data_IF_523428979924
#
_entry.id   IF_523428979924
#
_cell.length_a   1.000
_cell.length_b   1.000
_cell.length_c   1.000
_cell.angle_alpha   90.00
_cell.angle_beta   90.00
_cell.angle_gamma   90.00
#
_symmetry.space_group_name_H-M   'P 1'
#
loop_
_entity.id
_entity.type
_entity.pdbx_description
1 polymer ?
#
# COMPACT_ATOMS: atom_id res chain seq x y z
N UNK A 1 6.06 7.62 -6.21
CA UNK A 1 6.27 8.10 -4.69
C UNK A 1 5.30 7.33 -3.99
N UNK A 2 5.46 6.71 -3.23
CA UNK A 2 4.67 5.92 -1.94
C UNK A 2 4.71 6.70 -1.11
N UNK A 3 3.45 6.78 -0.17
CA UNK A 3 3.57 7.54 0.94
C UNK A 3 2.37 7.06 1.87
N UNK A 4 2.66 6.52 3.40
CA UNK A 4 1.45 5.82 3.63
C UNK A 4 1.63 6.36 5.41
N UNK A 5 0.24 5.72 5.87
CA UNK A 5 0.35 6.06 7.72
C UNK A 5 -0.57 4.94 8.06
N UNK A 6 -0.57 4.91 9.25
CA UNK A 6 -1.03 3.68 9.77
C UNK A 6 -1.58 4.61 11.09
N UNK A 7 -3.19 4.16 11.34
CA UNK A 7 -3.69 4.83 12.74
C UNK A 7 -4.70 4.06 13.20
N UNK A 8 -5.19 4.88 14.27
CA UNK A 8 -6.63 4.14 15.12
C UNK A 8 -7.75 4.46 14.57
N UNK A 9 -8.48 5.09 14.16
CA UNK A 9 -9.65 5.70 12.84
C UNK A 9 -9.76 4.02 12.08
N UNK A 10 -10.93 3.66 12.17
CA UNK A 10 -11.27 2.16 11.43
C UNK A 10 -11.50 2.60 9.88
N UNK A 11 -11.64 1.76 9.04
CA UNK A 11 -11.43 1.53 7.56
C UNK A 11 -12.04 2.55 6.83
N UNK A 12 -13.34 2.47 7.33
CA UNK A 12 -14.25 2.92 6.84
C UNK A 12 -14.89 4.27 7.18
N UNK A 13 -14.45 4.52 8.94
CA UNK A 13 -14.52 6.14 9.05
C UNK A 13 -13.26 6.86 8.08
N UNK A 14 -12.06 6.40 7.80
CA UNK A 14 -11.28 7.12 6.98
C UNK A 14 -11.48 6.85 5.42
N UNK A 15 -12.04 6.00 4.96
CA UNK A 15 -13.08 6.12 3.78
C UNK A 15 -14.11 7.34 3.68
N UNK A 16 -14.77 7.29 4.52
CA UNK A 16 -15.91 8.61 4.45
C UNK A 16 -15.22 9.65 4.42
N UNK A 17 -13.87 9.90 5.32
CA UNK A 17 -13.54 11.23 5.34
C UNK A 17 -12.56 11.65 3.95
N UNK A 18 -12.34 10.25 3.42
CA UNK A 18 -11.36 10.33 2.08
C UNK A 18 -12.19 10.71 0.60
N UNK A 19 -13.31 10.06 0.92
CA UNK A 19 -14.37 10.57 -0.26
C UNK A 19 -15.28 11.53 -0.45
N UNK A 20 -15.22 12.13 1.17
CA UNK A 20 -15.69 13.30 1.38
C UNK A 20 -14.69 14.52 0.89
N UNK A 21 -15.01 15.06 0.06
CA UNK A 21 -14.06 16.35 -0.23
C UNK A 21 -14.36 17.53 0.45
N UNK A 22 -15.59 17.70 1.22
CA UNK A 22 -15.65 18.85 2.21
C UNK A 22 -14.71 19.14 3.50
N UNK A 23 -14.47 17.13 3.67
CA UNK A 23 -13.89 17.25 5.08
C UNK A 23 -12.33 17.41 4.96
N UNK A 24 -11.73 17.44 3.96
CA UNK A 24 -10.62 17.33 3.12
C UNK A 24 -9.43 18.45 4.09
N UNK A 25 -10.10 19.76 4.62
CA UNK A 25 -9.45 20.50 5.23
C UNK A 25 -9.36 20.59 6.29
N UNK A 26 -9.93 19.37 7.46
CA UNK A 26 -10.26 19.21 8.23
C UNK A 26 -8.84 18.47 9.27
N UNK A 27 -8.27 17.24 7.96
CA UNK A 27 -7.37 15.98 8.33
C UNK A 27 -6.33 16.77 7.63
N UNK A 28 -6.29 16.95 6.43
CA UNK A 28 -4.97 17.65 5.08
C UNK A 28 -4.53 18.93 5.70
N UNK A 29 -2.83 19.49 5.93
CA UNK A 29 -2.76 20.52 6.58
C UNK A 29 -3.06 21.47 5.49
N UNK A 30 -2.51 21.06 4.28
CA UNK A 30 -2.21 21.86 2.77
C UNK A 30 -3.31 22.32 2.27
N UNK A 31 -4.73 21.94 2.78
CA UNK A 31 -5.91 22.01 2.24
C UNK A 31 -6.74 22.87 2.66
N UNK A 32 -6.78 24.14 2.26
CA UNK A 32 -7.79 25.14 2.62
C UNK A 32 -9.50 25.17 2.59
N UNK A 33 -10.03 24.72 1.15
CA UNK A 33 -10.88 24.59 1.16
C UNK A 33 -11.00 23.12 -0.37
N UNK A 34 -11.81 22.73 -0.35
CA UNK A 34 -12.34 22.01 -1.61
C UNK A 34 -13.54 22.56 -2.16
N UNK A 35 -13.67 22.85 -3.40
CA UNK A 35 -15.06 23.00 -4.35
C UNK A 35 -15.35 21.75 -5.31
N UNK A 36 -15.96 20.93 -4.82
CA UNK A 36 -16.56 19.57 -5.80
C UNK A 36 -17.93 19.34 -6.41
N UNK A 37 -17.95 18.70 -7.47
CA UNK A 37 -19.09 18.73 -8.41
C UNK A 37 -19.99 17.76 -7.62
N UNK A 38 -19.53 17.03 -6.40
CA UNK A 38 -20.17 15.55 -5.62
C UNK A 38 -19.95 15.96 -4.67
N UNK A 39 -20.66 15.61 -3.69
CA UNK A 39 -20.43 15.45 -1.99
C UNK A 39 -19.55 14.54 -1.57
N UNK A 40 -19.51 13.33 -2.24
CA UNK A 40 -19.11 12.25 -2.28
C UNK A 40 -18.37 11.67 -3.59
N UNK A 41 -17.39 11.10 -3.48
CA UNK A 41 -16.49 11.05 -4.41
C UNK A 41 -16.89 9.78 -5.46
N UNK A 42 -17.42 10.07 -6.90
CA UNK A 42 -17.80 9.28 -7.84
C UNK A 42 -17.09 9.20 -9.06
N UNK A 43 -16.77 8.16 -10.14
CA UNK A 43 -15.94 8.53 -11.41
C UNK A 43 -16.23 9.63 -11.94
N UNK A 44 -15.53 10.53 -12.44
CA UNK A 44 -15.87 11.37 -13.15
C UNK A 44 -16.34 12.77 -12.17
N UNK A 45 -16.04 12.64 -10.69
CA UNK A 45 -16.01 13.73 -9.72
C UNK A 45 -14.97 14.90 -10.65
N UNK A 46 -15.45 15.97 -10.90
CA UNK A 46 -14.43 17.20 -10.68
C UNK A 46 -14.45 18.31 -9.54
N UNK A 47 -13.39 19.15 -9.75
CA UNK A 47 -13.35 19.89 -8.83
C UNK A 47 -12.29 20.88 -8.83
N UNK A 48 -12.30 21.71 -7.49
CA UNK A 48 -10.80 22.61 -7.53
C UNK A 48 -10.80 22.24 -5.81
N UNK A 49 -9.43 22.27 -5.35
CA UNK A 49 -8.66 22.19 -4.52
C UNK A 49 -7.94 23.39 -4.14
N UNK A 50 -8.41 24.13 -3.47
CA UNK A 50 -7.23 25.46 -2.38
C UNK A 50 -6.42 24.99 -1.32
N UNK A 51 -5.19 24.93 -1.82
CA UNK A 51 -4.24 25.37 -0.55
C UNK A 51 -3.45 27.30 -0.02
N UNK A 52 -2.42 26.76 0.54
CA UNK A 52 -1.89 28.32 1.14
C UNK A 52 -1.82 29.19 0.38
N UNK A 53 -2.39 30.72 0.06
CA UNK A 53 -1.77 31.62 -0.72
C UNK A 53 -2.83 31.29 -1.95
N UNK A 54 -2.49 31.76 -3.32
CA UNK A 54 -3.31 31.65 -4.38
C UNK A 54 -3.10 29.96 -5.01
N UNK A 55 -2.54 29.50 -3.98
CA UNK A 55 -2.28 28.13 -4.44
C UNK A 55 -3.40 27.15 -4.97
N UNK A 56 -4.11 27.13 -6.03
CA UNK A 56 -5.26 26.45 -6.26
C UNK A 56 -4.87 25.12 -7.53
N UNK A 57 -5.56 24.00 -7.29
CA UNK A 57 -5.23 22.78 -8.10
C UNK A 57 -6.68 22.12 -8.56
N UNK A 58 -6.91 21.95 -9.79
CA UNK A 58 -8.70 21.15 -10.47
C UNK A 58 -8.09 20.05 -10.39
N UNK A 59 -9.09 18.75 -10.65
CA UNK A 59 -8.92 17.39 -9.84
C UNK A 59 -10.43 16.91 -10.63
N UNK A 60 -10.11 15.79 -11.30
CA UNK A 60 -10.93 14.54 -11.82
C UNK A 60 -10.53 13.34 -11.14
N UNK A 61 -11.98 12.59 -10.61
CA UNK A 61 -11.72 11.72 -10.30
C UNK A 61 -12.04 10.26 -11.38
N UNK A 62 -10.54 9.30 -11.57
CA UNK A 62 -10.90 8.85 -12.61
C UNK A 62 -11.19 7.33 -12.48
N UNK A 63 -11.46 7.03 -11.06
CA UNK A 63 -11.60 4.99 -10.28
C UNK A 63 -12.13 5.73 -9.27
N UNK A 64 -13.11 4.68 -8.63
CA UNK A 64 -13.27 4.73 -7.14
C UNK A 64 -13.96 3.28 -7.61
N UNK A 65 -13.41 2.92 -6.16
CA UNK A 65 -14.07 0.81 -5.87
C UNK A 65 -14.21 1.44 -4.13
N UNK A 66 -15.31 1.41 -3.71
CA UNK A 66 -16.05 1.32 -2.57
C UNK A 66 -15.39 0.06 -1.73
N UNK A 67 -15.46 -0.90 -2.35
CA UNK A 67 -15.69 -2.10 -1.82
C UNK A 67 -14.22 -2.76 -1.23
N UNK A 68 -12.63 -1.89 -1.95
CA UNK A 68 -11.59 -2.48 -1.73
C UNK A 68 -10.99 -0.93 -0.99
N UNK A 69 -11.69 -0.05 -0.87
CA UNK A 69 -11.71 1.39 0.07
C UNK A 69 -10.32 2.00 -1.36
N UNK A 70 -10.59 2.38 -2.36
CA UNK A 70 -9.50 2.54 -3.50
C UNK A 70 -10.41 3.78 -4.42
N UNK A 71 -9.55 4.91 -4.93
CA UNK A 71 -9.81 5.54 -5.69
C UNK A 71 -8.70 6.14 -6.49
N UNK A 72 -9.04 7.05 -7.25
CA UNK A 72 -7.37 7.19 -8.37
C UNK A 72 -7.91 8.61 -9.20
N UNK A 73 -7.23 9.82 -9.12
CA UNK A 73 -7.57 10.88 -9.59
C UNK A 73 -6.56 11.35 -10.58
N UNK A 74 -6.74 12.53 -11.25
CA UNK A 74 -5.67 13.15 -12.25
C UNK A 74 -5.95 14.96 -11.51
N UNK A 75 -4.84 15.59 -10.89
CA UNK A 75 -4.74 16.45 -10.57
C UNK A 75 -4.16 17.34 -11.28
N UNK A 76 -4.28 18.63 -11.91
CA UNK A 76 -3.54 19.65 -12.72
C UNK A 76 -3.87 20.82 -12.67
N UNK A 77 -2.83 21.73 -13.21
CA UNK A 77 -2.50 23.10 -13.12
C UNK A 77 -1.85 23.46 -14.45
N UNK A 78 -2.49 24.66 -15.37
CA UNK A 78 -2.17 24.43 -17.03
C UNK A 78 -2.18 23.03 -17.64
N UNK A 79 -0.56 23.32 -17.94
CA UNK A 79 -0.23 21.76 -18.71
C UNK A 79 -0.34 20.91 -17.95
N UNK A 80 0.62 21.00 -16.77
CA UNK A 80 1.18 19.94 -16.07
C UNK A 80 -0.10 19.50 -15.28
N UNK A 81 0.04 17.80 -15.28
CA UNK A 81 -1.21 16.91 -14.87
C UNK A 81 -0.08 15.92 -14.23
N UNK A 82 -0.77 15.45 -12.95
CA UNK A 82 -0.25 14.42 -11.71
C UNK A 82 -1.08 12.85 -11.84
N UNK A 83 -1.08 11.74 -11.58
CA UNK A 83 -2.05 10.77 -11.36
C UNK A 83 -1.73 10.46 -10.36
N UNK A 84 -2.76 9.96 -9.24
CA UNK A 84 -2.36 9.64 -7.91
C UNK A 84 -3.40 8.70 -7.67
N UNK A 85 -3.15 7.39 -6.85
CA UNK A 85 -3.95 6.61 -6.70
C UNK A 85 -4.05 6.02 -5.18
N UNK A 86 -5.20 6.40 -4.51
CA UNK A 86 -5.18 6.10 -2.89
C UNK A 86 -6.11 4.90 -2.83
N UNK A 87 -5.44 4.56 -1.34
CA UNK A 87 -6.04 3.07 -0.67
C UNK A 87 -6.34 3.40 0.90
N UNK A 88 -6.89 3.06 1.46
CA UNK A 88 -7.24 2.19 2.76
C UNK A 88 -7.43 1.24 3.40
N UNK A 89 -6.75 0.20 4.04
CA UNK A 89 -6.74 -0.94 4.32
C UNK A 89 -7.34 -0.81 5.82
N UNK A 90 -8.14 -1.77 6.06
CA UNK A 90 -8.09 -2.45 7.93
C UNK A 90 -6.58 -2.69 8.10
N UNK A 91 -6.48 -2.62 9.69
CA UNK A 91 -4.95 -3.00 10.47
C UNK A 91 -5.40 -3.70 11.45
N UNK A 92 -4.66 -4.91 11.52
CA UNK A 92 -4.82 -5.38 12.55
C UNK A 92 -5.03 -4.88 14.13
N UNK A 93 -6.48 -5.12 14.91
CA UNK A 93 -6.35 -4.25 16.42
C UNK A 93 -7.50 -2.97 15.87
N UNK A 94 -7.83 -2.83 14.30
CA UNK A 94 -9.15 -2.19 14.33
C UNK A 94 -8.75 -0.78 13.99
N UNK A 95 -7.64 -0.68 13.44
CA UNK A 95 -7.06 0.68 13.26
C UNK A 95 -7.14 0.52 11.08
N UNK A 96 -6.73 1.77 10.64
CA UNK A 96 -6.50 1.39 9.27
C UNK A 96 -4.89 2.12 8.93
N UNK A 97 -4.45 1.88 7.66
CA UNK A 97 -3.60 2.22 6.60
C UNK A 97 -4.33 3.16 5.75
N UNK A 98 -3.67 4.17 6.00
CA UNK A 98 -3.94 5.16 4.34
C UNK A 98 -2.74 4.96 3.70
N UNK A 99 -2.69 5.07 1.72
CA UNK A 99 -1.53 4.39 1.19
C UNK A 99 -2.06 5.71 0.21
N UNK A 100 -0.84 6.40 -0.60
CA UNK A 100 -1.31 7.40 -1.40
C UNK A 100 -0.06 7.34 -2.30
N UNK A 101 -0.21 6.85 -3.59
CA UNK A 101 0.92 6.40 -4.35
C UNK A 101 0.28 7.27 -5.84
N UNK A 102 1.88 8.32 -6.14
CA UNK A 102 1.82 8.85 -7.12
C UNK A 102 2.63 8.17 -8.60
N UNK A 103 1.91 8.48 -9.41
CA UNK A 103 2.61 7.39 -10.80
C UNK A 103 3.56 7.84 -11.47
N UNK A 104 4.23 7.16 -12.33
CA UNK A 104 5.16 7.48 -13.70
C UNK A 104 6.22 9.03 -12.94
N UNK A 105 6.90 9.61 -13.96
CA UNK A 105 7.63 10.77 -14.22
C UNK A 105 7.03 11.44 -13.02
N UNK A 106 5.97 12.23 -12.83
CA UNK A 106 5.45 13.25 -11.63
C UNK A 106 5.91 12.64 -10.14
N UNK A 107 6.68 10.86 -9.69
CA UNK A 107 6.95 10.77 -8.61
C UNK A 107 8.21 11.57 -8.18
N UNK A 108 9.20 11.76 -9.41
CA UNK A 108 10.32 12.04 -8.96
C UNK A 108 10.50 13.83 -9.09
N UNK A 109 9.42 14.44 -9.51
CA UNK A 109 9.59 15.98 -8.78
C UNK A 109 8.54 16.40 -7.73
N UNK A 110 7.76 15.13 -8.06
CA UNK A 110 6.88 14.96 -6.13
C UNK A 110 7.53 14.61 -5.03
N UNK A 111 8.95 14.11 -4.55
CA UNK A 111 9.25 13.62 -3.65
C UNK A 111 9.27 14.87 -2.49
N UNK A 112 9.47 15.96 -2.78
CA UNK A 112 9.35 16.59 -1.54
C UNK A 112 8.15 16.92 -0.78
N UNK A 113 6.28 16.56 -1.49
CA UNK A 113 5.37 16.51 -1.39
C UNK A 113 5.14 15.49 -0.41
N UNK A 114 6.22 14.23 -0.22
CA UNK A 114 6.08 13.17 0.44
C UNK A 114 5.66 13.32 2.16
N UNK A 115 6.35 14.92 2.40
CA UNK A 115 6.14 15.42 4.20
C UNK A 115 4.37 15.85 4.47
N UNK A 116 4.24 16.61 3.60
CA UNK A 116 2.90 17.35 4.04
C UNK A 116 2.01 15.98 3.52
N UNK A 117 2.08 15.32 2.28
CA UNK A 117 1.13 13.80 1.99
C UNK A 117 1.59 13.07 3.56
N UNK A 118 2.61 12.61 3.95
CA UNK A 118 2.13 11.79 5.23
C UNK A 118 1.76 12.63 6.49
N UNK A 119 1.89 13.64 6.52
CA UNK A 119 1.10 14.88 7.26
C UNK A 119 -0.43 14.68 7.26
N UNK A 120 -0.58 14.39 6.23
CA UNK A 120 -2.32 14.34 5.65
C UNK A 120 -2.97 13.02 6.25
N UNK A 121 -2.26 12.01 5.54
CA UNK A 121 -2.44 10.89 5.49
C UNK A 121 -2.53 10.31 6.97
N UNK A 122 -1.91 11.32 8.20
CA UNK A 122 -1.97 10.37 9.65
C UNK A 122 -3.03 11.35 10.01
N UNK A 123 -3.37 12.70 9.77
CA UNK A 123 -4.55 13.20 10.10
C UNK A 123 -5.97 12.52 9.45
N UNK A 124 -5.46 11.58 8.37
CA UNK A 124 -6.88 11.01 8.00
C UNK A 124 -7.66 9.73 8.55
N UNK A 125 -6.40 8.64 9.56
CA UNK A 125 -6.37 7.94 10.12
C UNK A 125 -6.25 8.00 11.65
N UNK A 126 -6.33 9.90 11.96
CA UNK A 126 -6.33 9.77 13.43
C UNK A 126 -8.11 9.39 13.86
N UNK A 127 -8.14 8.63 14.78
CA UNK A 127 -9.36 8.87 15.71
C UNK A 127 -9.89 10.18 16.51
N UNK A 128 -11.10 11.07 15.77
CA UNK A 128 -11.30 11.66 16.66
C UNK A 128 -12.51 12.10 16.80
N UNK A 129 -13.38 11.37 16.80
CA UNK A 129 -14.46 11.06 17.19
C UNK A 129 -15.18 9.71 17.79
N UNK A 130 -14.18 8.68 18.33
CA UNK A 130 -13.98 7.48 19.21
C UNK A 130 -15.14 6.67 18.79
N UNK A 131 -15.65 6.73 16.91
CA UNK A 131 -16.65 5.75 16.61
C UNK A 131 -16.53 4.40 17.23
N UNK A 132 -17.69 3.42 16.74
CA UNK A 132 -17.31 1.66 17.25
C UNK A 132 -16.64 1.71 16.09
N UNK A 133 -15.19 0.51 15.95
CA UNK A 133 -14.75 0.31 15.43
C UNK A 133 -15.32 -1.22 14.89
N UNK A 134 -15.90 -0.77 13.28
CA UNK A 134 -15.95 -2.10 12.97
C UNK A 134 -15.06 -3.12 12.30
N UNK A 135 -14.23 -4.07 12.92
CA UNK A 135 -13.22 -4.65 13.21
C UNK A 135 -13.40 -6.12 11.70
N UNK A 136 -12.97 -5.38 10.78
CA UNK A 136 -12.56 -6.32 9.56
C UNK A 136 -11.96 -7.05 9.78
N UNK A 137 -12.16 -8.67 9.99
CA UNK A 137 -10.92 -10.04 10.33
C UNK A 137 -9.42 -9.19 9.64
N UNK A 138 -8.54 -8.95 9.98
CA UNK A 138 -7.42 -9.24 9.80
C UNK A 138 -6.19 -10.22 10.22
N UNK A 139 -5.66 -11.16 9.84
CA UNK A 139 -4.99 -12.11 9.79
C UNK A 139 -3.58 -11.73 9.83
N UNK A 140 -2.35 -11.73 10.44
CA UNK A 140 -1.09 -10.93 10.64
C UNK A 140 -0.37 -12.11 10.39
N UNK A 141 0.73 -12.27 9.69
CA UNK A 141 1.83 -13.55 9.07
C UNK A 141 3.27 -12.58 9.82
N UNK A 142 3.83 -13.52 10.62
CA UNK A 142 5.56 -12.71 10.63
C UNK A 142 6.77 -13.64 9.37
N UNK A 143 7.56 -12.25 9.33
CA UNK A 143 8.26 -13.22 8.39
C UNK A 143 9.40 -14.15 9.64
N UNK A 144 10.04 -15.16 8.78
CA UNK A 144 11.02 -16.13 9.24
C UNK A 144 12.10 -14.91 9.01
N UNK A 145 12.71 -14.72 10.27
CA UNK A 145 14.24 -14.40 10.22
C UNK A 145 15.46 -15.38 10.73
N UNK A 146 16.34 -15.60 9.32
CA UNK A 146 17.67 -16.20 9.87
C UNK A 146 18.80 -15.06 10.40
N UNK A 147 19.39 -15.42 10.82
CA UNK A 147 20.34 -14.58 11.72
C UNK A 147 21.01 -13.84 10.79
N UNK A 148 21.45 -13.80 9.90
CA UNK A 148 22.90 -13.83 8.75
C UNK A 148 21.81 -12.32 7.86
N UNK A 149 20.35 -13.19 7.92
CA UNK A 149 19.87 -12.18 6.66
C UNK A 149 19.12 -10.78 7.56
N UNK A 150 18.86 -11.08 8.98
CA UNK A 150 18.73 -9.83 10.06
C UNK A 150 19.59 -9.25 10.21
N UNK A 151 20.99 -9.60 9.94
CA UNK A 151 22.15 -8.98 9.96
C UNK A 151 22.32 -7.74 8.56
N UNK A 152 22.30 -9.01 7.60
CA UNK A 152 21.95 -7.93 6.32
C UNK A 152 20.88 -7.11 6.09
N UNK A 153 19.94 -7.11 6.53
CA UNK A 153 18.83 -6.51 6.37
C UNK A 153 18.90 -4.84 7.08
N UNK A 154 19.47 -5.28 8.32
CA UNK A 154 19.20 -4.16 9.01
C UNK A 154 19.51 -2.88 8.41
N UNK A 155 20.87 -2.82 8.05
CA UNK A 155 21.09 -1.54 7.37
C UNK A 155 20.14 -0.45 6.72
N UNK A 156 19.13 -1.21 5.76
CA UNK A 156 18.08 -1.05 5.23
C UNK A 156 16.09 -1.09 5.98
N UNK A 157 16.65 -0.94 7.31
CA UNK A 157 15.30 -1.13 8.03
C UNK A 157 14.63 -2.08 7.94
N UNK A 158 15.13 -3.45 7.51
CA UNK A 158 14.56 -4.77 7.44
C UNK A 158 14.17 -5.16 8.84
N UNK A 159 13.71 -5.56 9.50
CA UNK A 159 13.51 -6.36 11.05
C UNK A 159 12.10 -6.41 10.84
N UNK A 160 11.75 -7.48 12.70
CA UNK A 160 11.02 -8.04 12.51
C UNK A 160 9.84 -7.09 13.17
N UNK A 161 9.95 -5.55 13.19
CA UNK A 161 9.34 -4.75 14.05
C UNK A 161 8.70 -3.85 12.01
N UNK A 162 9.73 -3.95 11.25
CA UNK A 162 9.21 -3.14 10.22
C UNK A 162 8.65 -4.00 8.94
N UNK A 163 8.41 -5.64 9.03
CA UNK A 163 7.80 -6.70 8.12
C UNK A 163 6.22 -7.06 8.67
N UNK A 164 5.57 -6.93 8.02
CA UNK A 164 4.42 -7.85 8.27
C UNK A 164 3.87 -7.88 7.11
N UNK A 165 3.07 -9.40 7.15
CA UNK A 165 2.11 -9.73 6.08
C UNK A 165 0.87 -10.08 6.54
N UNK A 166 -0.44 -8.89 6.09
CA UNK A 166 -1.38 -8.72 6.31
C UNK A 166 -2.23 -9.04 5.52
N UNK A 167 -3.14 -10.03 6.05
CA UNK A 167 -4.28 -10.66 4.85
C UNK A 167 -6.10 -10.47 5.30
N UNK A 168 -6.99 -9.84 4.66
CA UNK A 168 -8.07 -9.34 4.76
C UNK A 168 -9.41 -10.35 3.86
N UNK A 169 -10.32 -10.28 3.85
CA UNK A 169 -11.32 -10.85 3.17
C UNK A 169 -10.74 -10.40 1.55
N UNK A 170 -10.87 -9.09 1.09
CA UNK A 170 -10.55 -8.76 -0.34
C UNK A 170 -8.86 -8.43 -0.76
N UNK A 171 -7.93 -8.53 0.14
CA UNK A 171 -6.67 -7.76 0.04
C UNK A 171 -5.62 -8.33 0.87
N UNK A 172 -4.34 -8.27 0.52
CA UNK A 172 -2.70 -8.77 0.75
C UNK A 172 -1.87 -7.33 1.16
N UNK A 173 -1.85 -7.11 2.20
CA UNK A 173 -1.12 -6.08 2.00
C UNK A 173 0.75 -6.75 2.69
N UNK A 174 1.72 -6.46 2.50
CA UNK A 174 3.51 -7.18 2.98
C UNK A 174 3.99 -5.56 3.12
N UNK A 175 4.27 -5.44 4.28
CA UNK A 175 5.56 -4.55 4.84
C UNK A 175 6.74 -4.80 4.55
N UNK A 176 7.48 -4.68 4.20
CA UNK A 176 8.92 -4.92 4.25
C UNK A 176 9.60 -3.85 4.62
N UNK A 177 10.24 -3.62 5.75
CA UNK A 177 11.32 -2.21 5.66
C UNK A 177 10.22 -0.92 5.28
N UNK A 178 11.20 -0.10 4.53
CA UNK A 178 10.07 1.13 3.68
C UNK A 178 9.51 0.62 2.39
N UNK A 179 9.47 -0.77 2.06
CA UNK A 179 8.86 -1.35 0.68
C UNK A 179 7.11 -1.87 1.22
N UNK A 180 6.54 -1.81 0.06
CA UNK A 180 5.01 -1.98 0.34
C UNK A 180 4.12 -2.55 -0.76
N UNK A 181 4.19 -3.80 -0.63
CA UNK A 181 3.16 -4.57 -1.66
C UNK A 181 1.67 -4.19 -0.99
N UNK A 182 0.49 -4.25 -1.76
CA UNK A 182 -0.75 -3.83 -1.86
C UNK A 182 -1.34 -4.42 -2.91
N UNK A 183 -2.33 -5.38 -2.82
CA UNK A 183 -2.60 -6.07 -3.93
C UNK A 183 -4.90 -6.92 -3.47
N UNK A 184 -5.44 -6.95 -4.10
CA UNK A 184 -6.58 -7.24 -3.90
C UNK A 184 -6.31 -8.74 -3.87
N UNK A 185 -6.76 -9.63 -3.64
CA UNK A 185 -6.65 -11.02 -3.32
C UNK A 185 -7.09 -11.82 -4.55
N UNK A 186 -7.94 -10.95 -5.19
CA UNK A 186 -8.87 -11.31 -6.28
C UNK A 186 -7.63 -11.46 -7.92
N UNK A 187 -6.56 -10.39 -7.13
CA UNK A 187 -5.40 -10.50 -8.45
C UNK A 187 -4.00 -11.31 -8.18
N UNK A 188 -4.23 -12.34 -7.06
CA UNK A 188 -3.17 -13.49 -6.88
C UNK A 188 -3.81 -14.46 -7.91
N UNK A 189 -2.68 -15.54 -8.35
CA UNK A 189 -3.13 -16.10 -9.73
C UNK A 189 -2.50 -17.45 -8.88
N UNK A 190 -1.61 -17.34 -8.91
CA UNK A 190 -1.04 -18.82 -7.18
C UNK A 190 -0.22 -18.86 -6.18
N UNK A 191 -0.27 -19.72 -5.34
CA UNK A 191 0.93 -19.90 -4.36
C UNK A 191 1.73 -21.12 -4.92
N UNK A 192 3.10 -21.00 -4.34
CA UNK A 192 3.95 -22.00 -4.55
C UNK A 192 4.58 -22.13 -3.36
N UNK A 193 4.73 -23.13 -2.35
CA UNK A 193 5.98 -23.40 -1.24
C UNK A 193 7.21 -23.83 -1.88
N UNK A 194 8.24 -22.71 -1.69
CA UNK A 194 9.45 -23.03 -2.18
C UNK A 194 10.59 -22.47 -1.06
N UNK A 195 11.91 -23.11 -1.23
CA UNK A 195 12.81 -22.56 -0.85
C UNK A 195 14.63 -23.17 -1.43
N UNK A 196 15.36 -23.14 -0.30
CA UNK A 196 16.89 -23.40 -1.00
C UNK A 196 17.25 -21.85 -1.89
N UNK A 197 16.72 -20.73 -1.40
CA UNK A 197 17.17 -19.77 -2.25
C UNK A 197 18.65 -19.08 -1.23
N UNK A 198 19.93 -18.85 -2.51
CA UNK A 198 21.40 -18.89 -2.22
C UNK A 198 21.29 -17.30 -1.80
N UNK A 199 21.94 -17.62 -0.59
CA UNK A 199 22.18 -16.05 0.16
C UNK A 199 22.23 -14.80 -0.81
N UNK A 200 23.59 -14.65 -1.63
CA UNK A 200 24.18 -13.57 -2.22
C UNK A 200 22.71 -12.87 -3.63
N UNK A 201 21.42 -13.68 -3.65
CA UNK A 201 20.81 -13.98 -4.33
C UNK A 201 19.65 -13.15 -3.95
N UNK A 202 19.50 -13.02 -2.52
CA UNK A 202 18.13 -12.50 -1.99
C UNK A 202 18.47 -12.05 -0.51
N UNK A 203 19.84 -11.98 -0.03
CA UNK A 203 20.23 -11.00 1.55
C UNK A 203 20.12 -9.58 1.21
N UNK A 204 19.51 -8.80 1.71
CA UNK A 204 19.46 -7.55 1.83
C UNK A 204 18.28 -6.74 1.15
N UNK A 205 18.16 -5.42 0.60
CA UNK A 205 16.92 -5.08 0.17
C UNK A 205 16.29 -6.13 -0.78
N UNK A 206 14.98 -5.55 -0.96
CA UNK A 206 14.00 -5.80 -1.67
C UNK A 206 14.78 -6.42 -3.39
N UNK A 207 15.21 -7.45 -4.03
CA UNK A 207 15.71 -7.68 -5.14
C UNK A 207 14.87 -7.97 -6.11
N UNK A 208 14.91 -7.51 -7.23
CA UNK A 208 14.07 -8.36 -8.49
C UNK A 208 15.05 -9.73 -8.76
N UNK A 209 14.24 -10.60 -8.77
CA UNK A 209 14.49 -11.82 -10.07
C UNK A 209 14.38 -11.30 -11.22
N UNK A 210 15.81 -11.56 -11.96
CA UNK A 210 16.01 -11.49 -13.40
C UNK A 210 15.30 -12.46 -14.08
N UNK A 211 14.97 -13.89 -13.98
CA UNK A 211 14.30 -14.39 -14.34
C UNK A 211 12.66 -14.35 -14.44
N UNK A 212 12.17 -14.16 -13.47
CA UNK A 212 10.36 -13.77 -13.21
C UNK A 212 10.04 -12.57 -12.80
N UNK A 213 11.55 -11.75 -13.14
CA UNK A 213 11.00 -9.86 -12.74
C UNK A 213 10.21 -9.99 -11.08
N UNK A 214 9.86 -10.89 -10.91
CA UNK A 214 9.20 -10.99 -8.87
C UNK A 214 10.11 -9.93 -8.24
N UNK A 215 9.53 -9.82 -6.83
CA UNK A 215 10.10 -8.95 -6.04
C UNK A 215 10.32 -10.27 -5.19
N UNK A 216 11.33 -10.18 -4.21
CA UNK A 216 12.17 -10.92 -3.37
C UNK A 216 11.88 -10.50 -1.83
N UNK A 217 11.00 -10.33 -0.83
CA UNK A 217 10.80 -10.09 0.35
C UNK A 217 11.38 -11.42 1.34
N UNK A 218 12.91 -11.58 1.59
CA UNK A 218 13.40 -12.65 1.59
C UNK A 218 14.32 -12.20 2.97
N UNK A 219 13.95 -12.80 4.29
CA UNK A 219 14.57 -12.83 5.50
C UNK A 219 15.54 -14.33 5.87
N UNK A 220 15.26 -15.33 5.04
CA UNK A 220 15.76 -16.36 5.24
C UNK A 220 15.88 -17.13 3.83
N UNK A 221 16.72 -18.13 3.88
CA UNK A 221 16.13 -18.92 1.99
C UNK A 221 16.21 -20.71 2.25
N UNK A 222 15.96 -20.84 3.31
CA UNK A 222 15.15 -21.84 3.22
C UNK A 222 14.04 -22.63 2.95
N UNK A 223 12.88 -21.19 3.43
CA UNK A 223 11.69 -21.56 2.85
C UNK A 223 10.71 -20.30 2.61
N UNK A 224 10.38 -19.73 1.65
CA UNK A 224 8.96 -19.00 1.48
C UNK A 224 7.75 -19.51 0.66
N UNK A 225 6.71 -18.35 1.04
CA UNK A 225 5.77 -18.54 -0.44
C UNK A 225 5.65 -17.84 -1.74
N UNK A 226 5.87 -18.15 -2.94
CA UNK A 226 6.28 -17.65 -3.93
C UNK A 226 4.50 -17.70 -4.49
N UNK A 227 4.43 -16.30 -4.55
CA UNK A 227 2.87 -16.01 -5.46
C UNK A 227 3.51 -15.37 -6.61
N UNK A 228 2.56 -15.58 -7.56
CA UNK A 228 2.06 -15.24 -9.07
C UNK A 228 0.53 -14.32 -8.74
N UNK A 229 0.63 -13.26 -9.80
CA UNK A 229 -0.51 -12.50 -10.04
C UNK A 229 -0.72 -12.22 -11.36
N UNK A 230 -2.21 -12.03 -11.79
CA UNK A 230 -2.85 -11.82 -12.60
C UNK A 230 -2.17 -10.71 -13.36
N UNK A 231 -2.42 -9.80 -12.54
CA UNK A 231 -1.59 -8.32 -13.30
C UNK A 231 -0.50 -7.84 -12.11
N UNK A 232 0.70 -7.26 -12.82
CA UNK A 232 2.27 -7.21 -12.52
C UNK A 232 1.60 -5.96 -11.41
N UNK A 233 2.20 -6.12 -10.24
CA UNK A 233 1.87 -4.81 -8.48
C UNK A 233 3.01 -3.91 -8.74
N UNK A 234 3.01 -3.06 -8.30
CA UNK A 234 4.16 -1.92 -7.97
C UNK A 234 4.35 -2.26 -6.57
N UNK A 235 6.12 -2.06 -6.18
CA UNK A 235 6.41 -2.61 -4.90
C UNK A 235 7.71 -1.91 -4.62
N UNK A 236 8.82 -2.42 -5.36
CA UNK A 236 10.41 -2.17 -5.06
C UNK A 236 10.39 -0.32 -5.36
N UNK A 237 10.03 0.09 -6.19
CA UNK A 237 10.15 1.55 -6.91
C UNK A 237 9.01 2.40 -6.44
N UNK A 238 10.05 3.94 -5.56
CA UNK A 238 8.90 4.07 -4.93
C UNK A 238 8.43 5.20 -6.42
N UNK A 239 8.52 5.43 -7.61
CA UNK A 239 7.51 5.66 -8.54
C UNK A 239 7.12 4.77 -9.30
N UNK A 240 6.84 3.58 -8.73
CA UNK A 240 5.48 2.47 -9.63
C UNK A 240 6.56 2.52 -10.86
N UNK A 241 6.92 2.54 -11.61
CA UNK A 241 7.38 2.38 -12.83
C UNK A 241 8.25 0.97 -12.86
N UNK A 242 8.55 0.22 -11.97
CA UNK A 242 8.94 -0.98 -11.70
C UNK A 242 7.69 -1.72 -11.25
N UNK A 243 6.57 -3.10 -11.92
CA UNK A 243 5.93 -3.82 -11.63
C UNK A 243 6.34 -5.22 -11.62
N UNK A 244 5.69 -5.87 -10.93
CA UNK A 244 6.25 -6.99 -10.76
C UNK A 244 5.15 -8.29 -10.75
N UNK A 245 5.30 -9.27 -11.82
CA UNK A 245 4.22 -10.58 -11.87
C UNK A 245 4.59 -11.30 -10.98
N UNK A 246 5.13 -11.69 -9.43
CA UNK A 246 4.93 -12.03 -8.67
C UNK A 246 5.70 -11.90 -7.57
N UNK A 247 5.36 -12.65 -6.51
CA UNK A 247 6.35 -11.88 -4.98
C UNK A 247 6.97 -12.88 -4.41
N UNK A 248 8.35 -13.43 -3.49
CA UNK A 248 8.59 -14.15 -2.84
C UNK A 248 8.54 -13.38 -1.32
N UNK A 249 7.48 -14.53 -0.38
CA UNK A 249 7.40 -13.90 0.74
C UNK A 249 8.17 -14.91 1.58
N UNK A 250 9.08 -14.86 2.31
CA UNK A 250 10.11 -15.22 3.52
C UNK A 250 9.20 -15.63 4.95
N UNK A 251 7.46 -16.12 4.79
CA UNK A 251 6.88 -16.06 6.15
C UNK A 251 7.46 -17.19 6.65
N UNK A 252 6.92 -17.12 8.03
CA UNK A 252 7.25 -18.35 8.58
C UNK A 252 6.30 -19.47 8.66
N UNK A 253 5.52 -19.35 8.03
CA UNK A 253 4.21 -20.95 7.79
C UNK A 253 3.93 -20.25 6.46
N UNK A 254 4.55 -20.92 5.28
CA UNK A 254 4.02 -20.73 3.84
C UNK A 254 2.46 -21.42 3.75
N UNK A 255 2.60 -22.71 4.35
CA UNK A 255 0.89 -23.33 4.47
C UNK A 255 0.04 -22.46 4.64
N UNK A 256 0.11 -22.20 6.00
CA UNK A 256 -1.11 -21.14 6.52
C UNK A 256 -1.29 -20.02 6.39
N UNK A 257 0.02 -19.02 5.40
CA UNK A 257 -0.34 -18.55 4.45
C UNK A 257 -1.28 -18.49 3.28
N UNK A 258 -0.67 -19.69 2.61
CA UNK A 258 -1.43 -20.36 1.63
C UNK A 258 -2.91 -20.46 1.77
N UNK A 259 -3.40 -20.84 2.82
CA UNK A 259 -4.47 -21.09 3.76
C UNK A 259 -5.33 -20.16 3.85
N UNK A 260 -4.83 -18.99 4.43
CA UNK A 260 -5.56 -17.99 4.56
C UNK A 260 -6.08 -16.99 3.10
N UNK A 261 -4.82 -16.86 2.26
CA UNK A 261 -5.16 -16.50 1.07
C UNK A 261 -6.34 -17.17 0.07
N UNK A 262 -6.40 -18.40 0.63
CA UNK A 262 -7.69 -19.57 0.19
C UNK A 262 -6.95 -20.20 -1.33
N UNK A 263 -5.94 -20.51 -1.35
CA UNK A 263 -4.65 -21.23 -2.16
C UNK A 263 -4.35 -22.29 -1.72
N UNK A 264 -4.41 -23.66 -2.55
CA UNK A 264 -3.65 -24.81 -2.13
C UNK A 264 -2.27 -24.64 -2.72
N UNK A 265 -1.71 -25.46 -1.96
CA UNK A 265 -0.22 -25.21 -2.32
C UNK A 265 0.06 -26.89 -3.42
N UNK A 266 0.53 -26.59 -4.15
CA UNK A 266 0.93 -28.24 -5.23
C UNK A 266 1.40 -29.26 -4.28
N UNK A 267 1.10 -30.10 -4.52
CA UNK A 267 2.00 -31.15 -3.91
C UNK A 267 2.82 -31.51 -3.74
N UNK A 268 4.24 -31.48 -3.10
CA UNK A 268 5.75 -31.97 -3.49
C UNK A 268 6.10 -32.76 -4.20
#
# INVERSE_FOLDING_TARGET
MLVHAHGPAGADEAWLRFTTPSTWPVWAPLITAVEASHDELEVGTTGRVHGPGPVSIDFEVTAVDAVRRSWSWRVHRGPASVEMSHHVLPAAGGGSRALLRVHGASATLLQPYRIPAAAALRGLVRDRFGLARDQEPVETFDFRFDRTYALAGRPFGITPRTTTIEVGPEWLYVGYGPWRLATPRSNIASAEASGGFGFVKTAGPPHLSLADRGISFTTNGERALCLTFHSPVPAIDPTGTIRHPGATLSVADPARLAEALGLSLPAA
#
